data_IF_510674483111
#
_entry.id   IF_510674483111
#
_cell.length_a   1.000
_cell.length_b   1.000
_cell.length_c   1.000
_cell.angle_alpha   90.00
_cell.angle_beta   90.00
_cell.angle_gamma   90.00
#
_symmetry.space_group_name_H-M   'P 1'
#
loop_
_entity.id
_entity.type
_entity.pdbx_description
1 polymer ?
#
# COMPACT_ATOMS: atom_id res chain seq x y z
N UNK A 1 9.38 19.35 3.52
CA UNK A 1 8.77 18.11 4.37
C UNK A 1 7.28 17.68 4.35
N UNK A 2 7.01 16.57 4.35
CA UNK A 2 5.40 15.94 4.17
C UNK A 2 4.76 16.41 5.62
N UNK A 3 3.36 16.53 5.26
CA UNK A 3 2.25 16.61 6.29
C UNK A 3 1.91 15.02 6.32
N UNK A 4 1.51 14.43 7.44
CA UNK A 4 1.27 12.41 6.69
C UNK A 4 -0.58 12.24 7.70
N UNK A 5 -1.31 11.63 7.34
CA UNK A 5 -2.23 11.70 8.20
C UNK A 5 -2.87 10.19 8.26
N UNK A 6 -3.05 10.12 9.52
CA UNK A 6 -2.75 8.12 9.61
C UNK A 6 -4.50 7.75 9.62
N UNK A 7 -4.82 7.12 8.36
CA UNK A 7 -6.40 6.54 7.69
C UNK A 7 -6.49 5.20 8.89
N UNK A 8 -5.85 4.40 8.74
CA UNK A 8 -6.28 3.09 9.67
C UNK A 8 -5.05 2.36 9.80
N UNK A 9 -5.07 1.47 10.19
CA UNK A 9 -3.85 0.46 10.77
C UNK A 9 -4.53 -1.19 11.44
N UNK A 10 -3.55 -1.82 10.95
CA UNK A 10 -4.01 -3.51 11.21
C UNK A 10 -2.77 -4.16 11.96
N UNK A 11 -2.74 -4.59 12.66
CA UNK A 11 -2.14 -5.57 14.21
C UNK A 11 -2.45 -7.22 13.19
N UNK A 12 -2.12 -7.85 11.90
CA UNK A 12 -2.62 -8.32 11.55
C UNK A 12 -1.68 -9.65 11.25
N UNK A 13 -2.03 -11.02 10.31
CA UNK A 13 -0.91 -12.06 9.61
C UNK A 13 -0.86 -11.65 8.14
N UNK A 14 -1.65 -11.14 7.51
CA UNK A 14 -1.78 -11.12 6.63
C UNK A 14 -1.87 -9.77 5.98
N UNK A 15 -1.60 -9.00 4.61
CA UNK A 15 -1.74 -7.37 4.22
C UNK A 15 -2.94 -7.17 3.52
N UNK A 16 -3.69 -8.03 2.68
CA UNK A 16 -4.59 -8.38 1.60
C UNK A 16 -5.43 -7.30 2.26
N UNK A 17 -5.95 -7.32 3.10
CA UNK A 17 -7.01 -6.66 3.72
C UNK A 17 -6.94 -5.09 4.05
N UNK A 18 -5.58 -4.49 4.47
CA UNK A 18 -5.02 -3.19 3.92
C UNK A 18 -4.81 -2.73 2.43
N UNK A 19 -4.18 -3.63 1.96
CA UNK A 19 -3.73 -3.24 0.61
C UNK A 19 -5.34 -3.43 -0.41
N UNK A 20 -6.68 -4.03 -0.07
CA UNK A 20 -8.05 -3.91 -0.37
C UNK A 20 -8.64 -2.19 -0.21
N UNK A 21 -7.87 -2.06 1.42
CA UNK A 21 -8.48 -0.63 1.66
C UNK A 21 -8.00 0.19 1.11
N UNK A 22 -6.32 0.21 0.75
CA UNK A 22 -6.13 1.04 0.26
C UNK A 22 -6.95 1.86 -1.33
N UNK A 23 -7.21 0.66 -1.83
CA UNK A 23 -8.00 0.81 -3.20
C UNK A 23 -9.21 1.52 -3.38
N UNK A 24 -9.99 1.07 -1.64
CA UNK A 24 -11.31 1.49 -1.36
C UNK A 24 -11.42 3.17 -1.17
N UNK A 25 -9.99 3.29 -0.38
CA UNK A 25 -10.15 5.30 0.22
C UNK A 25 -10.14 5.80 -1.04
N UNK A 26 -9.25 5.02 -2.26
CA UNK A 26 -8.97 5.79 -3.29
C UNK A 26 -10.75 5.76 -3.86
N UNK A 27 -11.31 5.00 -4.27
CA UNK A 27 -12.99 4.77 -4.71
C UNK A 27 -13.98 5.59 -3.84
N UNK A 28 -13.81 5.71 -2.36
CA UNK A 28 -14.84 6.56 -1.82
C UNK A 28 -14.14 7.68 -1.59
N UNK A 29 -13.23 8.42 -2.16
CA UNK A 29 -12.69 9.53 -1.90
C UNK A 29 -12.10 9.85 -3.26
N UNK A 30 -12.51 10.53 -4.34
CA UNK A 30 -12.09 10.88 -5.48
C UNK A 30 -11.29 11.94 -5.81
N UNK A 31 -10.96 12.78 -4.75
CA UNK A 31 -10.11 13.96 -4.25
C UNK A 31 -8.84 13.56 -3.85
N UNK A 32 -8.35 12.18 -3.13
CA UNK A 32 -7.50 11.65 -2.44
C UNK A 32 -6.26 11.83 -3.70
N UNK A 33 -4.98 12.42 -3.90
CA UNK A 33 -4.38 12.49 -5.16
C UNK A 33 -3.17 11.56 -3.99
N UNK A 34 -3.07 10.78 -3.52
CA UNK A 34 -1.88 9.82 -3.09
C UNK A 34 -1.79 9.24 -1.80
N UNK A 35 -1.55 7.78 -0.98
CA UNK A 35 -1.47 7.50 -0.26
C UNK A 35 -0.80 6.27 0.22
N UNK A 36 -0.09 6.55 1.11
CA UNK A 36 1.08 5.59 1.80
C UNK A 36 0.80 4.35 2.63
N UNK A 37 0.63 3.45 1.90
CA UNK A 37 0.92 2.28 3.16
C UNK A 37 2.41 1.19 3.09
N UNK A 38 2.24 1.57 4.64
CA UNK A 38 3.82 0.77 5.02
C UNK A 38 2.97 -0.55 5.90
N UNK A 39 4.12 -1.27 5.72
CA UNK A 39 4.19 -2.49 6.49
C UNK A 39 5.80 -3.06 7.54
N UNK A 40 5.56 -3.11 8.44
CA UNK A 40 6.58 -3.38 9.69
C UNK A 40 6.11 -4.85 10.42
N UNK A 41 7.28 -5.62 10.21
CA UNK A 41 6.97 -7.08 10.74
C UNK A 41 8.46 -7.48 11.22
N UNK A 42 8.24 -8.72 11.92
CA UNK A 42 9.50 -9.50 12.32
C UNK A 42 9.84 -9.54 14.13
N UNK A 43 10.42 -11.32 14.54
CA UNK A 43 10.61 -10.89 15.80
C UNK A 43 11.10 -9.87 16.67
N UNK A 44 11.83 -9.20 16.58
CA UNK A 44 12.56 -8.20 17.35
C UNK A 44 11.07 -6.81 17.25
N UNK A 45 10.80 -6.39 15.73
CA UNK A 45 9.42 -5.58 16.01
C UNK A 45 8.52 -6.21 17.03
N UNK A 46 7.85 -7.60 16.77
CA UNK A 46 6.70 -7.93 17.41
C UNK A 46 7.30 -8.11 18.99
N UNK A 47 8.76 -8.18 19.29
CA UNK A 47 8.81 -7.86 21.02
C UNK A 47 8.83 -6.73 21.36
N UNK A 48 8.70 -5.93 20.49
CA UNK A 48 8.79 -4.02 20.72
C UNK A 48 7.42 -4.32 21.06
N UNK A 49 6.19 -4.53 19.94
CA UNK A 49 5.06 -4.41 20.70
C UNK A 49 4.36 -5.16 21.20
N UNK A 50 4.68 -5.86 21.79
CA UNK A 50 4.06 -7.02 22.65
C UNK A 50 2.88 -6.33 23.86
N UNK A 51 2.24 -7.02 24.11
CA UNK A 51 1.29 -6.30 25.33
C UNK A 51 2.32 -6.49 26.50
N UNK A 52 2.35 -5.33 27.50
CA UNK A 52 2.61 -5.50 28.95
C UNK A 52 2.61 -6.69 29.61
N UNK A 53 4.40 -7.44 30.25
CA UNK A 53 3.89 -8.67 31.15
C UNK A 53 3.99 -9.45 30.44
N UNK A 54 3.82 -10.01 29.18
CA UNK A 54 3.76 -10.92 28.39
C UNK A 54 5.33 -11.36 28.38
N UNK A 55 5.57 -12.69 28.17
CA UNK A 55 7.64 -13.25 28.19
C UNK A 55 7.63 -12.42 26.72
N UNK A 56 8.67 -11.82 26.72
CA UNK A 56 9.45 -11.43 25.42
C UNK A 56 10.42 -12.17 24.90
N UNK A 57 10.91 -11.71 23.62
CA UNK A 57 12.05 -12.73 23.30
C UNK A 57 13.21 -12.85 24.03
N UNK A 58 13.49 -14.19 24.31
CA UNK A 58 15.08 -14.23 24.92
C UNK A 58 16.31 -13.64 24.32
N UNK A 59 16.99 -13.38 25.27
CA UNK A 59 18.47 -12.72 24.67
C UNK A 59 19.48 -14.27 24.33
N UNK A 60 18.85 -14.56 23.25
CA UNK A 60 19.33 -15.70 22.66
C UNK A 60 19.99 -15.86 20.51
N UNK A 61 21.44 -16.01 20.53
CA UNK A 61 21.28 -16.66 19.25
C UNK A 61 20.68 -17.67 18.70
N UNK A 62 19.48 -17.03 17.79
CA UNK A 62 18.95 -17.53 17.13
C UNK A 62 18.40 -16.70 15.67
N UNK A 63 17.88 -17.77 14.58
CA UNK A 63 17.27 -17.54 13.49
C UNK A 63 15.99 -17.14 14.23
N UNK A 64 15.33 -15.54 13.31
CA UNK A 64 14.09 -15.51 13.63
C UNK A 64 13.08 -16.35 13.00
N UNK A 65 12.04 -16.88 13.95
CA UNK A 65 10.78 -17.07 13.12
C UNK A 65 10.23 -16.61 11.92
N UNK A 66 10.19 -14.88 11.97
CA UNK A 66 9.63 -13.61 11.51
C UNK A 66 10.58 -12.88 11.52
N UNK A 67 11.21 -13.13 9.74
CA UNK A 67 12.50 -12.21 9.97
C UNK A 67 11.92 -10.68 9.76
N UNK A 68 13.16 -9.63 10.26
CA UNK A 68 12.89 -8.05 10.52
C UNK A 68 12.68 -8.05 8.90
N UNK A 69 11.43 -6.66 8.71
CA UNK A 69 11.23 -6.58 7.16
C UNK A 69 10.26 -4.93 7.35
N UNK A 70 10.61 -4.20 6.86
CA UNK A 70 10.06 -2.79 6.69
C UNK A 70 9.44 -2.87 5.19
N UNK A 71 8.45 -2.45 5.10
CA UNK A 71 8.20 -1.86 3.36
C UNK A 71 7.09 -0.84 3.08
N UNK A 72 7.22 0.05 2.31
CA UNK A 72 6.37 1.60 2.30
C UNK A 72 5.92 1.51 0.61
N UNK A 73 4.90 1.81 0.50
CA UNK A 73 4.23 2.10 -0.80
C UNK A 73 3.87 3.55 -0.86
N UNK A 74 4.18 4.51 -1.58
CA UNK A 74 3.38 5.87 -1.81
C UNK A 74 2.66 5.33 -3.39
N UNK A 75 1.09 5.16 -3.18
CA UNK A 75 0.29 5.03 -4.40
C UNK A 75 0.15 6.25 -4.65
N UNK A 76 0.00 6.79 -6.20
CA UNK A 76 -0.49 7.98 -6.88
C UNK A 76 -1.37 8.34 -7.65
N UNK A 77 -2.07 9.31 -7.69
CA UNK A 77 -3.49 9.46 -8.86
C UNK A 77 -3.20 10.56 -9.68
N UNK A 78 -2.40 10.43 -10.58
CA UNK A 78 -2.22 11.44 -11.27
C UNK A 78 -3.17 12.19 -12.27
N UNK A 79 -4.30 11.44 -12.60
CA UNK A 79 -5.35 12.03 -12.78
C UNK A 79 -6.52 12.80 -11.91
N UNK A 80 -6.58 12.58 -10.53
CA UNK A 80 -6.68 14.12 -9.66
C UNK A 80 -5.57 14.47 -9.16
N UNK A 81 -4.57 14.75 -9.37
CA UNK A 81 -3.73 16.21 -9.83
C UNK A 81 -4.02 16.66 -10.78
N UNK A 82 -4.38 16.04 -11.75
CA UNK A 82 -4.62 16.79 -12.62
C UNK A 82 -5.80 17.67 -12.71
N UNK A 83 -6.94 16.79 -12.35
CA UNK A 83 -8.15 17.44 -12.12
C UNK A 83 -8.54 18.39 -11.13
N UNK A 84 -7.94 17.92 -10.05
CA UNK A 84 -8.51 18.69 -8.75
C UNK A 84 -7.59 19.82 -8.12
N UNK A 85 -5.75 19.27 -8.57
CA UNK A 85 -4.99 20.31 -7.73
C UNK A 85 -4.45 21.39 -9.15
N UNK A 86 -3.64 20.99 -10.54
CA UNK A 86 -3.13 21.37 -11.23
C UNK A 86 -3.18 22.71 -11.64
N UNK A 87 -5.20 23.05 -12.01
CA UNK A 87 -5.32 23.85 -12.77
C UNK A 87 -5.34 24.99 -11.28
N UNK A 88 -5.60 25.03 -9.95
CA UNK A 88 -5.71 25.86 -8.83
C UNK A 88 -4.36 26.21 -8.15
N UNK A 89 -3.05 25.65 -8.62
CA UNK A 89 -2.11 25.74 -7.89
C UNK A 89 -1.64 27.32 -8.37
N UNK A 90 -1.10 27.49 -6.98
CA UNK A 90 -0.58 29.52 -6.63
C UNK A 90 0.80 29.59 -7.20
N UNK A 91 1.42 30.44 -7.73
CA UNK A 91 2.99 30.95 -7.23
C UNK A 91 3.12 31.31 -6.30
N UNK A 92 2.53 30.68 -5.05
CA UNK A 92 3.47 30.87 -3.57
C UNK A 92 5.06 29.92 -3.75
N UNK A 93 5.44 31.07 -3.02
CA UNK A 93 7.12 30.51 -3.11
C UNK A 93 7.15 29.32 -1.75
N UNK A 94 7.70 28.39 -1.28
CA UNK A 94 8.42 27.38 -1.22
C UNK A 94 8.89 27.82 0.35
N UNK A 95 8.24 28.57 1.05
CA UNK A 95 8.23 29.03 2.11
C UNK A 95 7.14 28.65 3.16
N UNK A 96 6.75 27.56 3.86
CA UNK A 96 6.36 27.20 4.70
C UNK A 96 6.87 27.45 6.48
N UNK A 97 7.26 28.61 6.50
CA UNK A 97 7.76 29.47 7.42
C UNK A 97 6.95 30.79 7.63
N UNK A 98 6.35 31.10 6.50
CA UNK A 98 5.48 32.61 6.01
C UNK A 98 4.01 32.03 6.74
N UNK A 99 3.63 32.44 7.52
CA UNK A 99 2.72 32.61 8.48
C UNK A 99 1.49 33.67 7.35
N UNK A 100 1.96 34.01 6.95
CA UNK A 100 1.18 35.47 6.23
C UNK A 100 0.51 34.36 4.68
N UNK A 101 1.07 33.46 4.05
CA UNK A 101 0.27 32.43 3.25
C UNK A 101 -0.47 31.48 3.83
N UNK A 102 -1.16 30.96 2.83
CA UNK A 102 -2.17 29.79 3.40
C UNK A 102 -0.95 28.24 3.70
N UNK A 103 0.12 28.60 2.68
CA UNK A 103 0.77 27.59 2.67
C UNK A 103 1.37 27.14 4.72
N UNK A 104 2.05 28.65 4.65
CA UNK A 104 2.82 28.26 6.04
C UNK A 104 1.54 28.62 7.27
N UNK A 105 0.71 28.90 7.28
CA UNK A 105 -0.99 29.01 7.95
C UNK A 105 -0.82 27.24 7.74
N UNK A 106 -1.19 26.88 6.90
CA UNK A 106 -1.87 25.26 7.24
C UNK A 106 -0.32 24.48 8.23
N UNK A 107 1.00 24.84 7.68
CA UNK A 107 1.80 24.07 8.29
C UNK A 107 2.38 24.43 9.80
N UNK A 108 1.64 25.33 9.66
CA UNK A 108 1.78 26.06 11.59
C UNK A 108 0.86 25.43 12.32
N UNK A 109 -0.43 25.38 11.67
CA UNK A 109 -2.02 24.53 12.56
C UNK A 109 -1.60 23.40 12.13
N UNK A 110 -1.20 22.83 11.40
CA UNK A 110 -1.05 21.01 11.69
C UNK A 110 0.15 20.77 12.66
N UNK A 111 1.08 21.49 12.61
CA UNK A 111 2.20 21.24 13.74
C UNK A 111 1.92 21.29 14.91
N UNK A 112 1.05 22.62 15.44
CA UNK A 112 0.48 22.57 16.77
C UNK A 112 -0.47 21.89 17.08
N UNK A 113 -1.36 21.08 16.13
CA UNK A 113 -2.66 20.42 16.61
C UNK A 113 -1.79 18.80 16.66
N UNK A 114 -0.54 18.43 15.92
CA UNK A 114 0.32 17.33 16.74
C UNK A 114 0.82 17.20 17.67
N UNK A 115 1.35 18.67 17.69
CA UNK A 115 2.13 18.77 19.44
C UNK A 115 0.94 18.77 20.09
N UNK A 116 -0.37 19.53 19.81
CA UNK A 116 -1.56 19.13 21.04
C UNK A 116 -2.00 18.11 21.70
N UNK A 117 -1.69 16.94 20.60
CA UNK A 117 -2.61 15.79 20.47
C UNK A 117 -1.07 14.62 20.92
N UNK A 118 -0.08 15.12 20.69
CA UNK A 118 0.94 14.14 21.96
C UNK A 118 0.95 14.65 23.51
N UNK A 119 1.07 16.21 23.55
CA UNK A 119 0.86 16.81 24.75
C UNK A 119 -0.42 16.37 26.07
N UNK A 120 -1.46 16.40 25.16
CA UNK A 120 -2.53 15.63 25.78
C UNK A 120 -2.42 14.25 26.15
N UNK A 121 -1.37 13.38 25.54
CA UNK A 121 -1.74 12.09 25.26
C UNK A 121 -0.40 11.35 25.68
N UNK A 122 0.10 12.29 26.75
CA UNK A 122 1.15 11.45 27.82
C UNK A 122 0.06 11.09 28.80
N UNK A 123 -0.85 11.04 28.93
CA UNK A 123 -2.26 10.68 29.75
C UNK A 123 -3.05 9.79 29.07
N UNK A 124 -2.70 9.75 27.72
CA UNK A 124 -3.84 8.54 27.05
C UNK A 124 -2.74 7.42 26.54
N UNK A 125 -1.43 7.32 27.06
CA UNK A 125 -0.49 6.01 26.76
C UNK A 125 -1.27 5.11 27.61
N UNK A 126 -2.21 3.87 26.70
CA UNK A 126 -2.55 2.94 27.31
C UNK A 126 -1.04 1.85 27.00
N UNK A 127 -0.83 1.73 28.41
CA UNK A 127 -0.03 0.24 27.79
C UNK A 127 -0.61 -1.11 27.32
N UNK A 128 -2.26 -0.90 27.18
CA UNK A 128 -2.78 -2.03 26.53
C UNK A 128 -2.51 -1.96 24.83
N UNK A 129 -2.06 -0.40 24.00
CA UNK A 129 -2.32 -0.30 22.98
C UNK A 129 -0.71 0.21 22.81
N UNK A 130 0.13 -0.66 22.37
CA UNK A 130 1.48 -0.76 22.18
C UNK A 130 1.75 0.33 20.52
N UNK A 131 2.09 1.47 20.57
CA UNK A 131 2.28 2.30 19.69
C UNK A 131 1.53 2.93 18.88
N UNK A 132 0.88 3.88 19.05
CA UNK A 132 -0.25 4.76 18.48
C UNK A 132 0.20 5.51 17.25
N UNK A 133 0.03 5.61 15.88
CA UNK A 133 0.53 5.95 15.04
C UNK A 133 1.32 7.52 15.75
N UNK A 134 1.99 8.09 15.37
CA UNK A 134 3.19 9.30 15.87
C UNK A 134 2.48 10.29 14.94
N UNK A 135 1.24 9.94 14.22
CA UNK A 135 0.89 11.40 13.23
C UNK A 135 -1.16 11.72 13.54
N UNK A 136 -1.02 12.75 13.64
CA UNK A 136 -2.91 12.44 13.18
C UNK A 136 -3.82 11.79 13.17
N UNK A 137 -4.75 10.99 13.54
CA UNK A 137 -5.89 10.13 12.56
C UNK A 137 -6.49 11.04 11.98
N UNK A 138 -6.93 10.52 10.39
CA UNK A 138 -7.42 12.23 9.24
C UNK A 138 -8.70 12.34 10.05
N UNK A 139 -9.52 11.62 11.04
CA UNK A 139 -11.05 11.84 11.68
C UNK A 139 -10.82 13.00 12.47
N UNK A 140 -9.68 13.38 13.14
CA UNK A 140 -9.51 13.72 14.13
C UNK A 140 -8.88 15.57 13.32
N UNK A 141 -7.95 15.17 11.84
CA UNK A 141 -7.61 16.23 11.37
C UNK A 141 -9.00 17.08 10.85
N UNK A 142 -9.58 16.21 10.14
CA UNK A 142 -10.85 16.60 9.10
C UNK A 142 -11.70 17.29 10.54
N UNK A 143 -11.90 17.14 11.45
CA UNK A 143 -12.44 17.76 12.53
C UNK A 143 -11.65 19.57 12.98
N UNK A 144 -10.27 19.12 12.84
CA UNK A 144 -10.15 20.96 12.86
C UNK A 144 -10.31 21.85 11.77
N UNK A 145 -10.25 21.15 10.69
CA UNK A 145 -10.23 21.97 9.39
C UNK A 145 -11.46 23.01 9.42
N UNK A 146 -12.20 23.69 9.91
CA UNK A 146 -12.96 24.37 10.13
C UNK A 146 -13.29 25.67 11.00
N UNK A 147 -11.75 25.14 11.48
CA UNK A 147 -10.94 26.16 12.17
C UNK A 147 -10.11 26.60 11.09
N UNK A 148 -8.97 25.91 11.01
CA UNK A 148 -7.97 26.16 9.62
C UNK A 148 -9.00 27.17 8.40
N UNK A 149 -10.04 26.79 8.04
CA UNK A 149 -10.25 27.42 6.86
C UNK A 149 -10.86 29.08 7.34
N UNK A 150 -11.09 29.14 8.56
CA UNK A 150 -11.60 30.87 8.63
C UNK A 150 -10.02 31.44 8.83
N UNK A 151 -8.51 30.81 8.82
CA UNK A 151 -7.78 32.16 8.51
C UNK A 151 -7.19 31.91 7.50
N UNK A 152 -7.53 30.99 6.26
CA UNK A 152 -6.95 31.12 5.47
C UNK A 152 -7.30 31.97 4.19
N UNK A 153 -6.75 32.56 3.45
CA UNK A 153 -7.19 33.54 1.97
C UNK A 153 -8.01 32.85 0.72
N UNK A 154 -7.47 31.40 0.77
CA UNK A 154 -7.98 30.86 -0.34
C UNK A 154 -7.31 31.46 -1.94
N UNK A 155 -6.82 32.27 -1.93
CA UNK A 155 -6.03 33.56 -3.07
C UNK A 155 -6.10 32.37 -3.55
N UNK A 156 -6.35 32.30 -5.33
CA UNK A 156 -5.79 31.81 -6.32
C UNK A 156 -6.41 32.03 -7.49
N UNK A 157 -5.98 30.80 -8.58
CA UNK A 157 -6.72 30.84 -10.12
C UNK A 157 -7.88 30.07 -9.66
N UNK A 158 -8.76 30.42 -10.57
CA UNK A 158 -10.46 29.79 -10.39
C UNK A 158 -11.10 29.60 -9.06
N UNK A 159 -12.18 28.76 -9.10
CA UNK A 159 -12.66 28.24 -8.20
C UNK A 159 -12.03 27.17 -7.22
N UNK A 160 -11.26 26.67 -6.45
CA UNK A 160 -10.28 26.11 -5.51
C UNK A 160 -11.83 26.07 -4.57
N UNK A 161 -12.34 25.01 -4.54
CA UNK A 161 -13.08 24.34 -2.99
C UNK A 161 -12.58 23.54 -2.32
N UNK A 162 -11.84 24.21 -0.94
CA UNK A 162 -11.20 23.42 -0.12
C UNK A 162 -12.31 21.67 0.24
N UNK A 163 -11.47 21.07 0.39
CA UNK A 163 -11.81 19.39 0.57
C UNK A 163 -11.43 18.95 2.00
N UNK A 164 -11.76 18.03 2.93
CA UNK A 164 -11.24 17.09 3.56
C UNK A 164 -10.11 16.48 3.82
N UNK A 165 -9.74 16.85 2.22
CA UNK A 165 -8.70 15.87 1.89
C UNK A 165 -7.28 16.74 1.23
N UNK A 166 -7.65 18.11 0.33
CA UNK A 166 -7.07 19.05 -0.34
C UNK A 166 -7.38 20.75 0.29
N UNK A 167 -7.07 20.53 1.89
CA UNK A 167 -7.56 21.61 2.82
C UNK A 167 -6.90 23.28 2.11
N UNK A 168 -5.92 23.51 1.40
CA UNK A 168 -5.41 24.57 0.62
C UNK A 168 -5.19 24.38 -0.54
N UNK A 169 -4.83 24.82 -1.77
CA UNK A 169 -4.05 25.23 -2.95
C UNK A 169 -2.79 24.71 -3.01
N UNK A 170 -2.71 23.71 -3.52
CA UNK A 170 -0.85 23.28 -4.15
C UNK A 170 -0.38 24.36 -4.76
N UNK A 171 1.13 24.92 -4.37
CA UNK A 171 1.40 25.75 -4.97
C UNK A 171 2.40 25.11 -5.85
N UNK A 172 2.77 25.82 -7.03
CA UNK A 172 3.23 25.31 -8.41
C UNK A 172 4.38 24.65 -8.11
N UNK A 173 5.09 24.79 -7.24
CA UNK A 173 6.61 24.05 -6.63
C UNK A 173 6.15 22.40 -6.04
N UNK A 174 5.23 22.25 -5.34
CA UNK A 174 3.96 21.71 -5.18
C UNK A 174 4.02 20.25 -6.49
N UNK A 175 3.63 20.92 -7.13
CA UNK A 175 3.26 20.24 -8.52
C UNK A 175 4.04 20.08 -9.61
N UNK A 176 5.43 20.58 -9.04
CA UNK A 176 6.75 20.17 -10.14
C UNK A 176 7.59 19.14 -9.30
N UNK A 177 7.29 19.36 -7.54
CA UNK A 177 7.42 17.93 -7.02
C UNK A 177 7.18 16.84 -7.39
N UNK A 178 6.00 17.29 -7.44
CA UNK A 178 5.09 15.72 -8.07
C UNK A 178 5.46 15.13 -9.33
N UNK A 179 5.34 16.35 -10.23
CA UNK A 179 6.20 16.11 -11.66
C UNK A 179 7.64 15.25 -11.43
N UNK A 180 8.31 15.73 -10.82
CA UNK A 180 9.58 15.28 -10.46
C UNK A 180 10.04 13.38 -10.12
N UNK A 181 9.16 13.33 -9.06
CA UNK A 181 9.07 12.06 -8.31
C UNK A 181 8.94 10.98 -9.47
N UNK A 182 9.69 10.02 -9.09
CA UNK A 182 9.57 8.78 -10.83
C UNK A 182 8.64 8.16 -10.07
N UNK A 183 7.61 7.43 -11.78
CA UNK A 183 7.16 6.21 -11.69
C UNK A 183 7.70 5.11 -11.14
N UNK A 184 7.65 4.44 -10.29
CA UNK A 184 8.41 3.00 -10.44
C UNK A 184 7.67 2.10 -11.09
N UNK A 185 6.10 2.11 -11.53
CA UNK A 185 5.27 1.20 -11.86
C UNK A 185 3.71 1.56 -11.72
N UNK A 186 3.02 0.81 -12.51
CA UNK A 186 1.34 1.16 -12.13
C UNK A 186 1.02 -0.08 -11.53
N UNK A 187 0.14 -0.05 -9.98
CA UNK A 187 -0.08 -1.18 -9.62
C UNK A 187 -1.80 -1.10 -10.06
N UNK A 188 -1.93 -2.40 -10.42
CA UNK A 188 -2.81 -2.95 -10.56
C UNK A 188 -4.45 -3.10 -9.52
N UNK A 189 -5.88 -3.30 -9.64
CA UNK A 189 -6.14 -4.06 -9.08
C UNK A 189 -6.29 -5.39 -8.06
N UNK A 190 -6.41 -5.24 -6.81
CA UNK A 190 -6.10 -6.86 -6.35
C UNK A 190 -7.55 -7.52 -6.74
N UNK A 191 -7.35 -8.73 -7.46
CA UNK A 191 -8.26 -9.66 -7.82
C UNK A 191 -8.38 -10.83 -6.75
N UNK A 192 -9.37 -11.29 -6.18
CA UNK A 192 -9.20 -12.34 -4.97
C UNK A 192 -10.56 -13.54 -5.52
N UNK A 193 -9.60 -14.68 -5.38
CA UNK A 193 -9.53 -15.83 -5.65
C UNK A 193 -10.01 -16.64 -3.83
N UNK A 194 -11.70 -17.19 -3.89
CA UNK A 194 -12.12 -18.10 -3.31
C UNK A 194 -11.72 -19.09 -3.46
N UNK A 195 -11.16 -19.90 -1.89
CA UNK A 195 -10.59 -20.86 -1.96
C UNK A 195 -11.57 -21.94 -1.05
N UNK A 196 -12.87 -21.75 -0.51
CA UNK A 196 -14.02 -21.91 -0.08
C UNK A 196 -15.25 -21.82 -1.10
N UNK A 197 -16.14 -22.42 -0.57
CA UNK A 197 -17.29 -22.43 -1.32
C UNK A 197 -18.33 -21.99 -0.73
N UNK A 198 -20.07 -21.86 -1.09
CA UNK A 198 -20.63 -20.70 -1.14
C UNK A 198 -21.41 -21.17 0.93
N UNK A 199 -20.72 -22.50 1.53
CA UNK A 199 -21.25 -22.45 2.96
C UNK A 199 -19.53 -22.52 3.68
N UNK A 200 -18.53 -21.66 3.12
CA UNK A 200 -17.23 -21.69 3.57
C UNK A 200 -16.55 -23.05 3.95
N UNK A 201 -16.56 -23.95 2.65
CA UNK A 201 -16.19 -25.44 2.70
C UNK A 201 -14.97 -25.28 2.12
N UNK A 202 -13.85 -25.26 2.21
CA UNK A 202 -12.30 -25.58 1.78
C UNK A 202 -12.99 -26.22 0.34
N UNK A 203 -12.33 -25.33 -0.94
CA UNK A 203 -12.50 -26.40 -2.30
C UNK A 203 -11.69 -27.31 -2.17
N UNK A 204 -11.91 -28.40 -3.23
CA UNK A 204 -10.77 -29.65 -3.69
C UNK A 204 -9.94 -29.11 -4.28
N UNK A 205 -8.62 -29.75 -4.78
CA UNK A 205 -7.21 -28.79 -5.07
C UNK A 205 -7.53 -28.15 -6.22
N UNK A 206 -8.67 -29.20 -7.72
CA UNK A 206 -8.79 -28.84 -8.78
C UNK A 206 -9.65 -27.69 -9.03
N UNK A 207 -10.54 -27.85 -7.85
CA UNK A 207 -11.90 -26.40 -7.85
C UNK A 207 -11.08 -25.18 -7.52
N UNK A 208 -10.00 -25.13 -6.48
CA UNK A 208 -8.81 -24.36 -6.17
C UNK A 208 -8.46 -23.59 -7.20
N UNK A 209 -7.48 -24.74 -7.77
CA UNK A 209 -6.82 -24.01 -9.28
C UNK A 209 -7.34 -23.39 -10.57
N UNK A 210 -8.95 -23.89 -10.44
CA UNK A 210 -10.10 -23.04 -11.33
C UNK A 210 -10.27 -21.62 -10.57
N UNK A 211 -10.15 -21.94 -9.50
CA UNK A 211 -10.72 -20.26 -9.04
C UNK A 211 -9.69 -19.67 -9.41
N UNK A 212 -8.08 -19.73 -8.98
CA UNK A 212 -7.49 -18.76 -8.74
C UNK A 212 -6.71 -18.98 -10.77
N UNK A 213 -7.51 -19.51 -11.75
CA UNK A 213 -7.28 -19.42 -13.22
C UNK A 213 -8.53 -18.08 -13.66
N UNK A 214 -9.66 -18.45 -12.82
CA UNK A 214 -10.49 -17.42 -13.44
C UNK A 214 -9.89 -15.83 -12.57
N UNK A 215 -9.31 -15.75 -11.60
CA UNK A 215 -8.70 -14.69 -10.86
C UNK A 215 -7.24 -14.17 -11.41
N UNK A 216 -6.79 -15.03 -12.56
CA UNK A 216 -5.75 -14.66 -13.15
C UNK A 216 -5.95 -14.05 -14.42
N UNK A 217 -7.28 -14.47 -15.15
CA UNK A 217 -7.72 -13.84 -16.40
C UNK A 217 -8.23 -13.01 -15.89
N UNK A 218 -9.11 -12.37 -14.75
CA UNK A 218 -9.57 -11.06 -14.55
C UNK A 218 -8.46 -10.28 -14.08
N UNK A 219 -7.33 -10.38 -13.76
CA UNK A 219 -5.96 -9.77 -13.51
C UNK A 219 -5.15 -9.42 -14.78
N UNK A 220 -5.53 -10.36 -15.97
CA UNK A 220 -5.28 -9.74 -17.40
C UNK A 220 -6.05 -8.99 -17.80
N UNK A 221 -7.37 -8.84 -17.43
CA UNK A 221 -8.05 -8.14 -18.07
C UNK A 221 -7.80 -6.79 -17.40
N UNK A 222 -7.01 -6.38 -16.48
CA UNK A 222 -7.05 -5.19 -15.98
C UNK A 222 -5.77 -4.69 -16.52
N UNK A 223 -4.79 -5.04 -17.37
CA UNK A 223 -3.82 -4.78 -18.40
C UNK A 223 -4.11 -4.39 -19.53
N UNK A 224 -3.50 -3.36 -19.86
CA UNK A 224 -3.83 -3.16 -21.72
C UNK A 224 -3.56 -4.16 -22.56
N UNK A 225 -4.41 -4.10 -23.57
CA UNK A 225 -4.48 -5.26 -24.74
C UNK A 225 -3.13 -6.17 -25.11
N UNK A 226 -2.70 -7.21 -25.06
CA UNK A 226 -1.49 -7.85 -25.33
C UNK A 226 -0.82 -7.84 -24.54
N UNK A 227 -0.67 -6.98 -23.23
CA UNK A 227 0.16 -7.68 -21.84
C UNK A 227 0.21 -8.70 -21.20
N UNK A 228 0.46 -9.09 -20.92
CA UNK A 228 0.76 -10.65 -19.99
C UNK A 228 2.35 -10.09 -18.95
N UNK A 229 2.14 -11.30 -18.06
CA UNK A 229 3.11 -10.93 -16.81
C UNK A 229 4.53 -12.15 -17.20
N UNK A 230 5.11 -11.79 -17.45
CA UNK A 230 6.48 -12.27 -17.69
C UNK A 230 7.33 -12.95 -16.28
N UNK A 231 6.83 -13.00 -15.18
CA UNK A 231 7.24 -13.35 -13.52
C UNK A 231 6.09 -13.56 -12.75
N UNK A 232 6.22 -14.14 -11.60
CA UNK A 232 5.35 -13.95 -10.61
C UNK A 232 6.14 -14.12 -9.28
N UNK A 233 5.55 -13.31 -8.32
CA UNK A 233 6.35 -13.42 -7.22
C UNK A 233 5.15 -14.18 -6.28
N UNK A 234 5.51 -14.98 -5.41
CA UNK A 234 4.88 -15.68 -3.91
C UNK A 234 5.38 -16.01 -2.93
N UNK A 235 4.86 -15.84 -1.66
CA UNK A 235 5.63 -16.11 -0.55
C UNK A 235 4.93 -17.76 -0.54
N UNK A 236 5.68 -19.04 -0.58
CA UNK A 236 5.43 -20.63 0.25
C UNK A 236 5.69 -20.65 1.87
N UNK A 237 5.96 -19.57 2.75
CA UNK A 237 6.41 -19.45 3.90
C UNK A 237 5.08 -19.77 4.58
N UNK A 238 5.02 -20.80 5.25
CA UNK A 238 3.81 -21.25 5.96
C UNK A 238 2.11 -21.56 5.35
N UNK A 239 2.34 -21.65 3.64
CA UNK A 239 1.13 -21.93 3.25
C UNK A 239 1.47 -22.79 1.88
N UNK A 240 1.67 -24.22 1.73
CA UNK A 240 2.38 -25.00 1.05
C UNK A 240 1.19 -25.09 -0.26
N UNK A 241 0.09 -25.26 0.21
CA UNK A 241 -1.41 -25.26 -0.48
C UNK A 241 -1.70 -24.29 -0.79
N UNK A 242 -1.19 -22.83 -1.23
CA UNK A 242 -1.30 -21.66 -1.83
C UNK A 242 -0.14 -21.83 -3.20
N UNK A 243 0.86 -22.14 -2.79
CA UNK A 243 1.43 -22.95 -3.76
C UNK A 243 1.13 -23.96 -4.35
N UNK A 244 0.93 -25.06 -4.13
CA UNK A 244 0.11 -26.02 -4.80
C UNK A 244 -0.94 -25.44 -5.66
N UNK A 245 -1.92 -24.63 -4.95
CA UNK A 245 -2.88 -24.10 -6.09
C UNK A 245 -2.69 -23.44 -7.08
N UNK A 246 -1.13 -22.20 -7.10
CA UNK A 246 -0.93 -21.55 -7.78
C UNK A 246 -0.04 -22.37 -8.77
N UNK A 247 0.91 -23.58 -8.71
CA UNK A 247 1.35 -24.41 -9.36
C UNK A 247 0.27 -24.72 -10.56
N UNK A 248 -0.61 -25.39 -9.98
CA UNK A 248 -1.58 -26.10 -10.46
C UNK A 248 -2.23 -25.19 -11.77
N UNK A 249 -2.40 -24.02 -11.17
CA UNK A 249 -3.33 -22.86 -11.94
C UNK A 249 -2.28 -22.50 -13.17
N UNK A 250 -1.17 -22.23 -13.03
CA UNK A 250 -0.28 -21.75 -14.21
C UNK A 250 -0.18 -22.66 -14.86
N UNK A 251 0.04 -24.08 -14.43
CA UNK A 251 0.57 -25.04 -15.56
C UNK A 251 -0.86 -25.71 -16.40
N UNK A 252 -1.64 -25.11 -15.66
CA UNK A 252 -2.98 -25.44 -16.68
C UNK A 252 -3.30 -24.49 -17.55
N UNK A 253 -2.64 -23.20 -17.47
CA UNK A 253 -2.93 -21.88 -17.98
C UNK A 253 -1.79 -22.20 -19.21
N UNK A 254 -0.77 -22.74 -19.12
CA UNK A 254 0.69 -22.66 -19.52
C UNK A 254 0.50 -24.30 -20.90
N UNK A 255 -0.84 -24.48 -21.95
CA UNK A 255 -0.87 -25.71 -22.12
C UNK A 255 -0.38 -25.13 -23.51
N UNK A 256 -0.26 -24.51 -24.21
CA UNK A 256 0.65 -24.14 -25.17
C UNK A 256 1.98 -23.73 -25.35
N UNK A 257 2.97 -23.81 -24.25
CA UNK A 257 4.06 -23.94 -24.43
C UNK A 257 4.56 -22.43 -23.67
N UNK A 258 3.56 -21.22 -23.95
CA UNK A 258 3.99 -20.10 -24.38
C UNK A 258 3.80 -19.27 -22.47
N UNK A 259 3.15 -19.94 -21.61
CA UNK A 259 2.85 -19.18 -20.37
C UNK A 259 4.12 -19.45 -19.26
N UNK A 260 4.10 -19.30 -18.04
CA UNK A 260 5.28 -18.94 -16.77
C UNK A 260 5.14 -20.58 -16.66
N UNK A 261 6.63 -20.66 -15.86
CA UNK A 261 6.70 -21.58 -15.20
C UNK A 261 7.71 -21.00 -13.89
N UNK A 262 6.93 -21.62 -12.85
CA UNK A 262 7.34 -21.08 -11.44
C UNK A 262 8.64 -21.98 -10.45
N UNK A 263 9.06 -23.07 -11.91
CA UNK A 263 10.34 -23.81 -11.67
C UNK A 263 11.36 -22.53 -11.96
N UNK A 264 11.17 -21.75 -13.07
CA UNK A 264 12.21 -21.69 -14.10
C UNK A 264 12.31 -20.50 -12.96
N UNK A 265 13.92 -20.14 -12.15
CA UNK A 265 14.13 -19.50 -11.74
C UNK A 265 14.26 -17.56 -12.00
N UNK A 266 13.83 -17.68 -13.65
CA UNK A 266 13.77 -16.29 -13.74
C UNK A 266 12.20 -15.52 -14.26
N UNK A 267 11.37 -16.54 -13.77
CA UNK A 267 9.67 -16.48 -13.58
C UNK A 267 9.24 -16.62 -12.68
N UNK A 268 9.59 -17.87 -11.77
CA UNK A 268 9.18 -18.42 -10.46
C UNK A 268 9.99 -17.22 -9.15
N UNK A 269 9.58 -16.86 -8.67
CA UNK A 269 10.52 -16.22 -7.75
C UNK A 269 9.19 -16.00 -6.22
N UNK A 270 9.53 -17.47 -5.19
CA UNK A 270 9.21 -17.77 -4.14
C UNK A 270 9.86 -16.82 -3.47
N UNK A 271 8.98 -16.60 -2.56
CA UNK A 271 10.30 -14.65 -1.71
C UNK A 271 10.31 -15.49 -0.63
N UNK A 272 9.10 -16.72 -0.21
CA UNK A 272 9.39 -17.13 1.25
C UNK A 272 10.70 -18.38 1.09
N UNK A 273 10.96 -18.92 0.15
CA UNK A 273 12.40 -19.86 0.20
C UNK A 273 13.56 -18.86 -0.25
N UNK A 274 13.94 -17.36 -0.68
CA UNK A 274 14.86 -16.88 -0.94
C UNK A 274 15.04 -16.01 -0.21
N UNK A 275 13.88 -15.30 0.69
CA UNK A 275 14.18 -14.80 1.92
C UNK A 275 14.02 -14.92 3.10
N UNK A 276 13.22 -15.81 3.66
CA UNK A 276 12.03 -16.24 4.89
C UNK A 276 10.78 -15.85 4.71
N UNK A 277 10.84 -16.05 6.12
CA UNK A 277 9.20 -15.78 6.48
C UNK A 277 9.40 -13.89 7.13
N UNK A 278 8.79 -12.99 5.86
CA UNK A 278 8.65 -12.05 6.13
C UNK A 278 7.39 -11.47 7.39
N UNK A 279 6.36 -12.49 7.42
CA UNK A 279 5.34 -12.39 8.22
C UNK A 279 4.13 -11.44 7.22
N UNK A 280 3.57 -10.53 8.16
CA UNK A 280 2.39 -9.63 7.38
C UNK A 280 2.76 -8.62 6.15
N UNK A 281 4.15 -8.30 6.18
CA UNK A 281 4.97 -7.29 5.27
C UNK A 281 5.31 -8.41 3.65
N UNK A 282 4.89 -9.81 3.78
CA UNK A 282 4.99 -10.80 2.81
C UNK A 282 4.34 -10.30 1.39
N UNK A 283 3.07 -10.09 1.45
CA UNK A 283 2.46 -9.16 0.37
C UNK A 283 3.32 -7.84 -0.09
N UNK A 284 3.66 -7.04 0.34
CA UNK A 284 4.24 -5.49 0.05
C UNK A 284 5.49 -5.96 0.40
N UNK A 285 6.24 -6.70 0.22
CA UNK A 285 7.68 -7.45 0.04
C UNK A 285 7.61 -7.66 -1.45
N UNK A 286 6.66 -8.53 -1.74
CA UNK A 286 6.28 -9.36 -3.59
C UNK A 286 6.22 -7.78 -4.13
N UNK A 287 5.32 -7.18 -3.52
CA UNK A 287 4.67 -5.96 -4.89
C UNK A 287 5.78 -5.18 -4.77
N UNK A 288 6.89 -4.81 -3.84
CA UNK A 288 7.80 -3.81 -4.00
C UNK A 288 9.24 -4.75 -4.73
N UNK A 289 9.41 -5.99 -4.76
CA UNK A 289 10.05 -6.78 -5.72
C UNK A 289 9.91 -6.53 -7.10
N UNK A 290 8.25 -7.02 -7.17
CA UNK A 290 7.77 -7.17 -8.63
C UNK A 290 7.82 -5.59 -9.05
N UNK A 291 8.13 -4.88 -7.98
CA UNK A 291 7.52 -3.32 -9.06
C UNK A 291 9.30 -3.12 -9.23
N UNK A 292 10.02 -3.55 -8.58
CA UNK A 292 11.59 -3.11 -8.89
C UNK A 292 12.18 -4.29 -10.53
N UNK A 293 11.70 -4.85 -9.97
CA UNK A 293 11.75 -6.56 -11.41
C UNK A 293 11.24 -5.32 -12.83
N UNK A 294 10.39 -4.64 -12.36
CA UNK A 294 9.11 -4.63 -13.87
C UNK A 294 10.12 -3.34 -13.96
N UNK A 295 10.12 -2.40 -13.18
CA UNK A 295 10.89 -1.16 -13.40
C UNK A 295 11.96 -1.40 -14.38
N UNK A 296 13.25 -2.19 -13.60
CA UNK A 296 14.55 -2.28 -14.19
C UNK A 296 14.89 -3.10 -15.02
N UNK A 297 14.41 -4.29 -15.52
CA UNK A 297 13.80 -4.89 -16.46
C UNK A 297 12.27 -5.29 -17.43
N UNK A 298 11.72 -4.78 -17.31
CA UNK A 298 10.58 -4.50 -18.25
C UNK A 298 9.85 -5.67 -17.92
N UNK A 299 8.29 -5.40 -18.32
CA UNK A 299 7.72 -6.32 -18.45
C UNK A 299 6.49 -6.74 -17.31
N UNK A 300 5.09 -6.92 -17.87
CA UNK A 300 4.50 -7.32 -16.20
C UNK A 300 4.75 -8.16 -15.13
N UNK A 301 4.52 -8.09 -13.95
CA UNK A 301 5.15 -8.84 -12.85
C UNK A 301 3.49 -9.11 -11.81
N UNK A 302 3.46 -10.05 -11.95
CA UNK A 302 2.53 -10.63 -11.33
C UNK A 302 2.87 -11.12 -9.77
N UNK A 303 2.12 -10.59 -8.29
CA UNK A 303 1.99 -11.24 -7.33
C UNK A 303 0.68 -11.83 -6.67
N UNK A 304 1.11 -13.26 -6.00
CA UNK A 304 0.31 -13.47 -5.60
C UNK A 304 1.01 -13.92 -4.27
N UNK A 305 -0.76 -13.55 -3.50
CA UNK A 305 -0.47 -13.73 -2.07
C UNK A 305 -1.58 -14.08 -1.47
N UNK A 306 -1.73 -14.54 -0.23
CA UNK A 306 -2.94 -15.46 0.55
C UNK A 306 -3.43 -14.32 1.51
N UNK A 307 -4.77 -14.16 2.17
CA UNK A 307 -5.15 -13.94 3.06
C UNK A 307 -6.09 -14.47 4.50
N UNK A 308 -6.30 -13.72 5.01
CA UNK A 308 -7.06 -14.41 6.43
C UNK A 308 -8.09 -15.34 6.51
N UNK A 309 -8.69 -15.39 5.46
CA UNK A 309 -9.62 -15.95 4.97
C UNK A 309 -9.92 -17.06 3.85
N UNK A 310 -8.63 -17.42 3.88
CA UNK A 310 -7.80 -18.75 2.56
C UNK A 310 -7.96 -18.26 1.42
N UNK A 311 -8.33 -17.22 1.33
CA UNK A 311 -8.44 -16.72 0.06
C UNK A 311 -7.30 -16.16 -0.70
N UNK A 312 -6.78 -16.37 -2.04
CA UNK A 312 -5.82 -16.09 -2.97
C UNK A 312 -5.64 -14.84 -3.24
N UNK A 313 -5.09 -14.06 -3.53
CA UNK A 313 -5.11 -12.24 -3.97
C UNK A 313 -3.95 -12.94 -5.53
N UNK A 314 -4.41 -12.41 -6.88
CA UNK A 314 -3.70 -12.09 -7.43
C UNK A 314 -3.36 -10.54 -8.18
N UNK A 315 -2.50 -10.07 -8.22
CA UNK A 315 -2.35 -8.48 -8.52
C UNK A 315 -0.93 -8.37 -9.59
N UNK A 316 -1.06 -7.55 -10.48
CA UNK A 316 -0.55 -7.09 -11.49
C UNK A 316 0.10 -6.02 -11.00
N UNK A 317 1.56 -5.29 -11.57
CA UNK A 317 2.12 -4.84 -11.64
C UNK A 317 3.31 -4.53 -13.06
N UNK A 318 2.85 -3.16 -13.42
CA UNK A 318 3.57 -2.68 -14.74
C UNK A 318 4.50 -1.90 -14.79
N UNK A 319 5.16 -1.99 -15.25
CA UNK A 319 6.89 -0.93 -15.59
C UNK A 319 6.08 0.50 -15.93
N UNK A 320 6.37 1.87 -15.46
CA UNK A 320 6.49 2.74 -15.65
C UNK A 320 5.93 2.67 -17.54
N UNK A 321 5.26 3.59 -17.86
CA UNK A 321 5.49 3.97 -19.85
C UNK A 321 6.95 4.64 -19.87
N UNK A 322 7.48 4.41 -20.92
CA UNK A 322 8.73 5.04 -21.17
C UNK A 322 8.45 6.27 -21.34
N UNK A 323 7.23 7.42 -21.76
CA UNK A 323 7.17 8.66 -21.98
C UNK A 323 5.93 8.91 -20.47
N UNK A 324 6.95 10.12 -19.88
CA UNK A 324 6.49 10.89 -18.68
C UNK A 324 7.28 12.50 -19.32
#
# INVERSE_FOLDING_TARGET
MKLFLWQDAENTTHAQKMLERLFRLFDDNPQVPQALIVSEDGDVTRNGLRVAGTPGLQNAQVVPTVFESMTGLLVTRSDRVDRYIRQYATDESEDNQNKNSDLGKLWSFYWERDKNLYEAGADTYNPKVPDAPSTMSTAYWQSQLPTLWKTISNRGPGNFEPSPWLPIRWAQHQVKEFDAAPVLGYLHRPIKASMQDENGKRLKPALQAKALQAAWVQALDTLPDGQKPVRVFYDSTNNPEAEIALNNAIRDLNKDGHGLELGNVEEGYDIGRRLGNTGVSGALVGINLATIASYRDGGVSAVVYASTDDSLTVQMVRPPDEAR
#
